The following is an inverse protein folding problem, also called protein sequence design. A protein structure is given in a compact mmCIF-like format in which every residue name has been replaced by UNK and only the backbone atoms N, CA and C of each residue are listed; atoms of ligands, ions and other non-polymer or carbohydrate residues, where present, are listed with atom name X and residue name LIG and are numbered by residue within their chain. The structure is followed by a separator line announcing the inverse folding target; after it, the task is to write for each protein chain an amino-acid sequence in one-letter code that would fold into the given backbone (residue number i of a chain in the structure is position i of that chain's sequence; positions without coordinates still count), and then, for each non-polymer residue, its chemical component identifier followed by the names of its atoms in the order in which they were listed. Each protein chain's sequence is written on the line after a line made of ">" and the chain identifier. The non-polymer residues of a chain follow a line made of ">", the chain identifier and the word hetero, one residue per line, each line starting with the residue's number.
data_IF_949306430443
#
_entry.id   IF_949306430443
#
_cell.length_a   1.000
_cell.length_b   1.000
_cell.length_c   1.000
_cell.angle_alpha   90.00
_cell.angle_beta   90.00
_cell.angle_gamma   90.00
#
_symmetry.space_group_name_H-M   'P 1'
#
loop_
_entity.id
_entity.type
_entity.pdbx_description
1 polymer ?
#
# COMPACT_ATOMS: atom_id res chain seq x y z
N UNK A 1 -51.57 -36.34 11.05
CA UNK A 1 -50.96 -36.36 9.89
C UNK A 1 -50.79 -35.36 9.41
N UNK A 2 -51.82 -34.04 9.67
CA UNK A 2 -51.53 -32.08 9.24
C UNK A 2 -50.57 -32.00 10.36
N UNK A 3 -50.46 -32.15 11.04
CA UNK A 3 -49.39 -31.77 12.37
C UNK A 3 -48.22 -32.02 12.56
N UNK A 4 -48.33 -32.89 12.01
CA UNK A 4 -46.28 -33.55 11.78
C UNK A 4 -46.04 -32.62 10.35
N UNK A 5 -46.57 -32.44 9.32
CA UNK A 5 -46.12 -31.98 8.04
C UNK A 5 -45.90 -30.28 8.50
N UNK A 6 -47.02 -29.69 9.08
CA UNK A 6 -46.58 -28.16 9.15
C UNK A 6 -44.99 -28.62 10.52
N UNK A 7 -45.18 -28.95 11.08
CA UNK A 7 -43.63 -28.56 12.35
C UNK A 7 -42.53 -29.41 10.80
N UNK A 8 -43.00 -29.88 9.96
CA UNK A 8 -41.68 -30.23 8.95
C UNK A 8 -41.19 -29.12 8.33
N UNK A 9 -42.22 -28.46 8.07
CA UNK A 9 -42.35 -27.29 6.56
C UNK A 9 -41.46 -25.93 7.70
N UNK A 10 -42.04 -25.92 8.81
CA UNK A 10 -41.12 -25.24 9.58
C UNK A 10 -40.05 -25.30 9.94
N UNK A 11 -39.79 -26.56 10.44
CA UNK A 11 -38.50 -27.22 10.32
C UNK A 11 -37.36 -26.72 9.10
N UNK A 12 -38.33 -26.92 7.93
CA UNK A 12 -37.42 -27.06 7.19
C UNK A 12 -37.23 -25.58 6.41
N UNK A 13 -38.09 -24.51 6.85
CA UNK A 13 -38.18 -23.37 7.05
C UNK A 13 -36.33 -22.49 7.43
N UNK A 14 -37.02 -23.05 9.02
CA UNK A 14 -35.58 -22.41 9.62
C UNK A 14 -34.35 -23.04 9.12
N UNK A 15 -34.04 -23.90 8.74
CA UNK A 15 -33.23 -24.75 8.25
C UNK A 15 -32.62 -23.99 6.69
N UNK A 16 -33.61 -23.05 6.24
CA UNK A 16 -33.06 -22.44 5.35
C UNK A 16 -32.95 -21.69 5.56
N UNK A 17 -33.45 -20.84 6.30
CA UNK A 17 -32.88 -19.66 6.67
C UNK A 17 -31.41 -19.13 7.39
N UNK A 18 -31.45 -20.45 8.61
CA UNK A 18 -29.49 -20.14 8.54
C UNK A 18 -28.46 -20.24 7.53
N UNK A 19 -28.53 -20.64 6.37
CA UNK A 19 -27.65 -20.87 5.43
C UNK A 19 -27.67 -19.31 4.63
N UNK A 20 -28.34 -17.88 4.82
CA UNK A 20 -28.00 -17.04 4.45
C UNK A 20 -27.87 -16.08 5.61
N UNK A 21 -27.16 -15.87 6.85
CA UNK A 21 -26.91 -15.24 7.89
C UNK A 21 -25.75 -14.55 7.29
N UNK A 22 -25.10 -13.60 7.53
CA UNK A 22 -23.51 -12.95 7.88
C UNK A 22 -22.75 -13.88 8.84
N UNK A 23 -21.83 -14.11 8.70
CA UNK A 23 -21.29 -15.40 9.74
C UNK A 23 -20.55 -14.83 10.80
N UNK A 24 -20.35 -13.47 10.51
CA UNK A 24 -19.90 -12.38 11.77
C UNK A 24 -20.36 -12.60 12.82
N UNK A 25 -22.04 -12.66 12.67
CA UNK A 25 -23.14 -12.82 13.53
C UNK A 25 -22.95 -14.05 14.92
N UNK A 26 -22.41 -14.95 14.19
CA UNK A 26 -21.79 -16.41 14.78
C UNK A 26 -20.43 -16.90 15.33
N UNK A 27 -19.65 -15.45 14.99
CA UNK A 27 -18.22 -15.34 15.70
C UNK A 27 -18.51 -15.97 17.28
N UNK A 28 -17.72 -16.78 17.97
CA UNK A 28 -17.99 -17.46 19.63
C UNK A 28 -17.28 -15.65 20.25
N UNK A 29 -17.55 -15.18 20.88
CA UNK A 29 -17.88 -14.08 21.58
C UNK A 29 -17.39 -14.20 23.26
N UNK A 30 -18.25 -15.31 23.63
CA UNK A 30 -18.22 -15.80 24.84
C UNK A 30 -17.40 -16.59 25.23
N UNK A 31 -16.39 -17.09 24.80
CA UNK A 31 -15.66 -18.27 24.99
C UNK A 31 -14.42 -17.56 25.78
N UNK A 32 -14.84 -18.31 27.06
CA UNK A 32 -13.67 -17.55 28.35
C UNK A 32 -12.65 -18.40 28.38
N UNK A 33 -11.87 -19.07 27.54
CA UNK A 33 -11.02 -19.59 27.21
C UNK A 33 -9.44 -18.56 27.14
N UNK A 34 -8.92 -18.52 28.07
CA UNK A 34 -7.71 -17.74 28.59
C UNK A 34 -6.78 -18.81 28.51
N UNK A 35 -6.31 -18.85 27.60
CA UNK A 35 -4.49 -19.57 27.83
C UNK A 35 -3.67 -17.99 28.58
N UNK A 36 -3.14 -17.72 29.52
CA UNK A 36 -2.10 -17.36 30.05
C UNK A 36 -1.07 -17.79 30.06
N UNK A 37 -0.03 -16.81 29.28
CA UNK A 37 1.35 -17.35 29.08
C UNK A 37 2.25 -15.92 30.00
N UNK A 38 3.15 -16.37 31.06
CA UNK A 38 4.50 -15.61 31.34
C UNK A 38 4.86 -14.52 29.93
N UNK A 39 4.78 -13.01 29.78
CA UNK A 39 4.96 -12.22 29.01
C UNK A 39 6.16 -11.01 29.81
N UNK A 40 6.81 -11.12 29.56
CA UNK A 40 7.76 -9.55 30.10
C UNK A 40 7.65 -8.22 28.87
N UNK A 41 6.96 -8.77 27.96
CA UNK A 41 5.80 -7.71 27.03
C UNK A 41 5.39 -6.71 27.23
N UNK A 42 4.89 -5.62 27.41
CA UNK A 42 4.19 -4.56 28.04
C UNK A 42 2.78 -5.03 27.06
N UNK A 43 2.82 -5.11 26.14
CA UNK A 43 1.02 -5.68 25.52
C UNK A 43 1.91 -7.30 24.68
N UNK A 44 0.68 -8.15 25.38
CA UNK A 44 0.55 -9.41 24.69
C UNK A 44 -1.06 -10.10 24.22
N UNK A 45 -0.32 -10.11 22.81
CA UNK A 45 -1.62 -11.20 22.23
C UNK A 45 -2.03 -12.00 22.70
N UNK A 46 -3.37 -12.82 23.24
CA UNK A 46 -3.78 -14.33 23.47
C UNK A 46 -4.03 -14.62 21.66
N UNK A 47 -4.88 -13.60 21.31
CA UNK A 47 -5.42 -14.51 19.95
C UNK A 47 -5.34 -12.78 18.71
N UNK A 48 -5.42 -13.00 17.66
CA UNK A 48 -5.84 -11.85 16.79
C UNK A 48 -6.34 -13.07 15.39
N UNK A 49 -7.89 -12.82 15.28
CA UNK A 49 -8.47 -13.55 14.30
C UNK A 49 -8.80 -12.54 13.54
N UNK A 50 -8.47 -12.45 12.26
CA UNK A 50 -9.54 -12.07 10.99
C UNK A 50 -10.22 -12.84 9.89
N UNK A 51 -11.60 -12.36 9.75
CA UNK A 51 -12.64 -13.04 9.44
C UNK A 51 -12.94 -12.36 8.07
N UNK A 52 -13.10 -12.84 6.46
CA UNK A 52 -13.42 -12.25 5.52
C UNK A 52 -14.38 -13.02 4.76
N UNK A 53 -15.74 -12.41 4.60
CA UNK A 53 -16.84 -12.74 4.34
C UNK A 53 -17.50 -12.62 2.77
N UNK A 54 -17.37 -13.03 1.72
CA UNK A 54 -17.77 -12.73 0.53
C UNK A 54 -19.24 -12.95 0.40
N UNK A 55 -20.27 -11.69 0.74
CA UNK A 55 -21.44 -12.02 0.76
C UNK A 55 -22.23 -11.59 -0.43
N UNK A 56 -23.16 -12.37 -1.31
CA UNK A 56 -23.94 -11.74 -2.29
C UNK A 56 -24.98 -11.55 -1.51
N UNK A 57 -25.79 -11.03 -2.36
CA UNK A 57 -27.29 -10.15 -1.63
C UNK A 57 -28.02 -11.24 -2.44
N UNK A 58 -28.89 -11.51 -1.99
CA UNK A 58 -30.12 -12.22 -2.76
C UNK A 58 -31.31 -11.72 -3.61
N UNK A 59 -31.51 -10.50 -2.74
CA UNK A 59 -32.58 -8.60 -3.17
C UNK A 59 -32.23 -7.84 -4.00
N UNK A 60 -30.56 -7.77 -4.24
CA UNK A 60 -29.97 -6.76 -4.79
C UNK A 60 -28.97 -7.19 -6.46
N UNK A 61 -28.98 -8.60 -5.52
CA UNK A 61 -27.62 -9.53 -6.29
C UNK A 61 -25.94 -8.79 -6.22
N UNK A 62 -25.94 -7.67 -5.40
CA UNK A 62 -24.78 -7.21 -5.06
C UNK A 62 -23.94 -7.94 -4.15
N UNK A 63 -22.36 -7.55 -4.24
CA UNK A 63 -21.65 -8.41 -3.19
C UNK A 63 -21.33 -7.40 -2.64
N UNK A 64 -21.25 -8.06 -1.19
CA UNK A 64 -20.58 -7.10 -0.10
C UNK A 64 -19.26 -7.93 0.58
N UNK A 65 -18.02 -7.41 0.88
CA UNK A 65 -17.17 -7.94 1.98
C UNK A 65 -17.30 -7.45 3.15
N UNK A 66 -17.40 -8.91 4.33
CA UNK A 66 -17.64 -8.64 5.68
C UNK A 66 -16.29 -8.74 6.18
N UNK A 67 -15.83 -7.71 7.26
CA UNK A 67 -14.57 -8.27 7.49
C UNK A 67 -14.52 -8.21 9.04
N UNK A 68 -13.99 -8.84 9.57
CA UNK A 68 -14.34 -8.98 11.38
C UNK A 68 -12.84 -9.27 11.72
N UNK A 69 -12.50 -8.33 12.77
CA UNK A 69 -11.27 -8.81 13.15
C UNK A 69 -12.16 -8.98 14.83
N UNK A 70 -11.01 -10.21 15.38
CA UNK A 70 -11.60 -10.38 16.82
C UNK A 70 -10.36 -10.42 17.72
N UNK A 71 -9.60 -9.73 18.61
CA UNK A 71 -8.61 -10.15 19.36
C UNK A 71 -8.98 -10.13 20.94
N UNK A 72 -7.97 -10.66 21.82
CA UNK A 72 -7.50 -10.69 22.78
C UNK A 72 -6.55 -10.31 23.35
N UNK A 73 -5.77 -9.27 23.89
CA UNK A 73 -4.89 -9.14 24.27
C UNK A 73 -4.66 -8.56 26.26
N UNK A 74 -3.44 -9.02 26.61
CA UNK A 74 -3.47 -8.66 27.61
C UNK A 74 -2.30 -7.24 27.70
N UNK A 75 -3.05 -6.41 28.99
CA UNK A 75 -2.20 -5.37 29.09
C UNK A 75 -1.16 -5.51 30.54
N UNK A 76 0.25 -6.15 30.46
CA UNK A 76 1.08 -5.94 31.39
C UNK A 76 2.13 -4.74 32.01
N UNK A 77 2.13 -3.66 31.41
CA UNK A 77 2.07 -2.22 31.12
C UNK A 77 1.54 -1.29 30.39
N UNK A 78 1.48 -0.24 30.32
CA UNK A 78 0.55 0.86 30.32
C UNK A 78 1.69 1.92 29.98
N UNK A 79 2.68 1.97 28.50
CA UNK A 79 3.40 3.37 28.21
C UNK A 79 2.92 3.93 27.57
N UNK A 80 2.08 3.62 26.94
CA UNK A 80 1.30 4.72 25.37
C UNK A 80 -0.37 4.89 25.98
N UNK A 81 -0.25 6.40 25.92
CA UNK A 81 -2.07 6.99 25.97
C UNK A 81 -3.02 6.18 25.25
N UNK A 82 -1.94 5.61 23.65
CA UNK A 82 -2.97 4.59 22.83
C UNK A 82 -3.27 3.48 23.32
N UNK A 83 -2.92 3.11 24.25
CA UNK A 83 -3.18 1.98 24.57
C UNK A 83 -4.78 1.20 24.98
N UNK A 84 -5.25 2.50 25.16
CA UNK A 84 -6.68 2.62 25.73
C UNK A 84 -7.67 2.95 24.38
N UNK A 85 -7.11 2.86 22.99
CA UNK A 85 -7.97 3.58 22.42
C UNK A 85 -7.92 2.26 20.94
N UNK A 86 -9.35 2.46 20.21
CA UNK A 86 -10.15 1.36 19.00
C UNK A 86 -9.84 1.98 18.07
N UNK A 87 -8.43 2.03 17.22
CA UNK A 87 -8.88 2.62 16.01
C UNK A 87 -9.79 1.72 14.95
N UNK A 88 -10.44 1.98 13.90
CA UNK A 88 -11.30 1.63 13.06
C UNK A 88 -11.09 2.16 11.83
N UNK A 89 -10.38 1.82 10.66
CA UNK A 89 -10.36 2.47 9.32
C UNK A 89 -11.52 2.71 8.95
N UNK A 90 -11.96 4.03 8.43
CA UNK A 90 -13.18 3.96 7.07
C UNK A 90 -12.75 3.95 5.68
N UNK A 91 -11.42 3.98 5.62
CA UNK A 91 -11.12 4.04 4.15
C UNK A 91 -11.63 2.63 3.46
N UNK A 92 -12.37 2.67 2.30
CA UNK A 92 -12.80 1.95 1.67
C UNK A 92 -14.24 1.14 2.30
N UNK A 93 -14.69 1.78 3.47
CA UNK A 93 -15.67 1.33 4.02
C UNK A 93 -16.96 1.35 4.32
N UNK A 94 -17.78 1.19 3.81
CA UNK A 94 -19.55 1.46 3.53
C UNK A 94 -20.12 1.73 4.85
N UNK A 95 -19.51 1.20 5.61
CA UNK A 95 -20.29 0.98 7.11
C UNK A 95 -19.52 0.15 7.57
N UNK A 96 -19.79 0.53 9.15
CA UNK A 96 -19.04 -0.45 10.74
C UNK A 96 -20.60 -0.80 11.20
N UNK A 97 -20.52 -2.23 10.99
CA UNK A 97 -21.74 -2.86 11.56
C UNK A 97 -21.68 -3.55 12.96
N UNK A 98 -20.75 -3.49 13.35
CA UNK A 98 -20.73 -3.71 14.92
C UNK A 98 -19.07 -3.75 15.22
N UNK A 99 -19.05 -3.21 16.70
CA UNK A 99 -18.06 -2.92 17.41
C UNK A 99 -18.50 -3.41 19.03
N UNK A 100 -17.62 -4.17 19.57
CA UNK A 100 -17.75 -4.53 21.25
C UNK A 100 -16.38 -4.80 21.52
N UNK A 101 -16.92 -4.94 23.11
CA UNK A 101 -14.57 -4.56 23.88
C UNK A 101 -15.58 -5.09 25.09
N UNK A 102 -14.44 -6.05 25.84
CA UNK A 102 -14.50 -6.69 26.88
C UNK A 102 -13.71 -6.21 27.54
N UNK A 103 -13.22 -5.21 28.90
CA UNK A 103 -12.51 -5.63 29.77
C UNK A 103 -12.31 -6.86 31.00
N UNK A 104 -11.21 -7.43 31.01
CA UNK A 104 -11.61 -8.91 31.70
C UNK A 104 -10.65 -8.42 32.66
N UNK A 105 -10.78 -8.23 34.34
CA UNK A 105 -9.49 -8.20 35.04
C UNK A 105 -9.80 -9.42 35.50
N UNK A 106 -9.41 -9.67 37.15
CA UNK A 106 -8.97 -11.16 38.49
C UNK A 106 -10.81 -11.14 38.72
N UNK A 107 -11.28 -9.96 38.79
CA UNK A 107 -12.31 -9.86 39.97
C UNK A 107 -13.71 -9.64 38.89
N UNK A 108 -13.83 -9.32 37.37
CA UNK A 108 -15.44 -8.64 37.02
C UNK A 108 -14.99 -8.50 35.24
N UNK A 109 -15.85 -8.60 35.08
CA UNK A 109 -15.88 -8.34 33.05
C UNK A 109 -16.77 -7.37 33.24
N UNK A 110 -16.42 -6.28 32.20
CA UNK A 110 -17.28 -4.86 31.64
C UNK A 110 -17.22 -5.10 30.21
N UNK A 111 -18.29 -5.52 30.11
CA UNK A 111 -18.74 -5.28 28.53
C UNK A 111 -19.37 -4.15 27.93
N UNK A 112 -18.93 -4.05 26.53
CA UNK A 112 -19.42 -2.69 25.99
C UNK A 112 -19.99 -3.25 24.64
N UNK A 113 -21.24 -3.42 24.41
CA UNK A 113 -22.34 -3.60 23.40
C UNK A 113 -21.80 -2.32 21.96
N UNK A 114 -22.79 -2.48 20.81
CA UNK A 114 -22.21 -1.36 19.62
C UNK A 114 -22.74 -0.21 20.26
N UNK A 115 -23.79 0.24 20.76
CA UNK A 115 -24.81 1.37 20.87
C UNK A 115 -23.94 1.99 22.62
N UNK A 116 -23.12 1.55 23.15
CA UNK A 116 -22.28 1.68 24.32
C UNK A 116 -20.77 2.19 23.64
N UNK A 117 -20.58 1.29 22.69
CA UNK A 117 -19.11 1.71 21.96
C UNK A 117 -19.28 3.24 21.03
N UNK A 118 -20.71 3.28 20.25
CA UNK A 118 -20.51 4.54 19.99
C UNK A 118 -20.77 5.61 20.16
N UNK A 119 -20.61 5.78 21.51
CA UNK A 119 -21.18 6.72 22.74
C UNK A 119 -19.43 7.31 23.03
N UNK A 120 -18.37 6.23 22.82
CA UNK A 120 -17.03 6.44 23.02
C UNK A 120 -16.41 6.67 21.98
N UNK A 121 -16.77 7.15 20.59
CA UNK A 121 -16.32 7.50 19.90
C UNK A 121 -15.35 9.48 20.31
N UNK A 122 -14.00 9.36 20.10
CA UNK A 122 -13.93 10.06 20.33
C UNK A 122 -13.85 11.51 19.35
N UNK A 123 -14.93 12.85 19.68
CA UNK A 123 -15.05 13.73 18.81
C UNK A 123 -14.30 15.10 18.73
N UNK A 124 -13.14 14.68 19.27
CA UNK A 124 -12.03 15.81 19.36
C UNK A 124 -11.00 15.08 17.96
N UNK A 125 -10.94 14.34 17.77
CA UNK A 125 -10.00 13.41 16.71
C UNK A 125 -10.75 13.03 15.85
N UNK A 126 -11.86 14.08 14.91
CA UNK A 126 -12.76 13.67 13.86
C UNK A 126 -11.94 13.58 12.48
N UNK A 127 -10.90 12.85 12.26
CA UNK A 127 -10.48 12.41 10.96
C UNK A 127 -11.58 11.20 10.33
N UNK A 128 -11.76 12.16 9.25
CA UNK A 128 -12.80 11.13 7.96
C UNK A 128 -12.13 10.13 7.79
N UNK A 129 -11.15 9.82 7.91
CA UNK A 129 -10.34 7.89 7.71
C UNK A 129 -10.62 7.11 8.57
N UNK A 130 -11.14 7.42 10.10
CA UNK A 130 -10.90 6.71 11.25
C UNK A 130 -12.32 6.87 12.20
N UNK A 131 -12.59 5.86 12.87
CA UNK A 131 -13.05 6.17 14.22
C UNK A 131 -12.38 5.65 15.28
N UNK A 132 -11.77 6.90 16.45
CA UNK A 132 -11.21 6.46 17.30
C UNK A 132 -12.03 5.86 18.78
N UNK A 133 -12.18 4.82 19.58
CA UNK A 133 -13.28 4.70 20.45
C UNK A 133 -12.27 4.48 21.76
N UNK A 134 -12.45 5.54 22.49
CA UNK A 134 -11.57 5.03 23.48
C UNK A 134 -12.26 4.32 24.96
N UNK A 135 -11.64 3.13 24.99
CA UNK A 135 -11.83 2.81 26.22
C UNK A 135 -11.83 3.35 27.41
N UNK A 136 -12.43 3.27 28.97
CA UNK A 136 -12.26 3.76 30.12
C UNK A 136 -11.88 2.79 31.07
N UNK A 137 -10.95 3.08 32.00
CA UNK A 137 -10.45 2.90 33.46
C UNK A 137 -9.56 1.24 32.80
N UNK A 138 -8.83 1.56 31.80
CA UNK A 138 -7.89 0.48 31.53
C UNK A 138 -6.48 0.14 32.69
N UNK A 139 -6.17 -0.73 33.35
CA UNK A 139 -4.72 -1.15 34.61
C UNK A 139 -4.39 -1.88 33.91
N UNK A 140 -2.94 -1.73 34.11
CA UNK A 140 -2.14 -3.33 34.31
C UNK A 140 -2.42 -4.28 34.94
N UNK A 141 -2.17 -5.35 33.87
CA UNK A 141 -2.76 -6.83 34.12
C UNK A 141 -3.88 -6.79 33.84
N UNK A 142 -4.64 -6.05 33.20
CA UNK A 142 -6.44 -6.19 32.69
C UNK A 142 -6.12 -6.87 31.25
N UNK A 143 -6.95 -7.83 30.72
CA UNK A 143 -7.26 -8.58 29.75
C UNK A 143 -8.32 -7.07 28.38
N UNK A 144 -8.15 -7.03 27.49
CA UNK A 144 -8.88 -6.19 26.34
C UNK A 144 -9.45 -7.44 25.68
N UNK A 145 -10.48 -7.32 25.42
CA UNK A 145 -11.40 -8.10 24.08
C UNK A 145 -11.97 -7.36 23.56
N UNK A 146 -11.72 -7.25 22.21
CA UNK A 146 -12.43 -7.02 21.27
C UNK A 146 -12.24 -7.32 19.86
N UNK A 147 -13.91 -6.94 19.55
CA UNK A 147 -14.63 -7.16 18.20
C UNK A 147 -15.58 -6.61 16.90
N UNK A 148 -14.74 -6.51 16.05
CA UNK A 148 -15.52 -5.27 15.25
C UNK A 148 -15.82 -5.94 14.01
N UNK A 149 -16.87 -5.38 13.39
CA UNK A 149 -16.94 -5.72 11.58
C UNK A 149 -17.16 -4.53 11.19
N UNK A 150 -17.16 -4.40 9.29
CA UNK A 150 -16.79 -3.35 8.60
C UNK A 150 -17.30 -4.00 7.37
N UNK A 151 -18.23 -3.96 6.58
CA UNK A 151 -18.72 -3.87 5.32
C UNK A 151 -17.79 -2.71 4.73
N UNK A 152 -17.55 -3.53 3.41
CA UNK A 152 -17.19 -3.08 1.97
C UNK A 152 -17.93 -2.91 0.98
N UNK A 153 -17.45 -2.56 0.00
CA UNK A 153 -17.93 -2.75 -1.31
C UNK A 153 -17.07 -3.95 -1.86
N UNK A 154 -17.70 -4.37 -3.08
CA UNK A 154 -16.96 -5.95 -3.72
C UNK A 154 -15.16 -5.39 -4.08
N UNK A 155 -14.90 -6.22 -3.51
CA UNK A 155 -13.22 -5.74 -4.34
C UNK A 155 -12.86 -7.11 -4.02
N UNK A 156 -12.59 -7.67 -5.86
CA UNK A 156 -11.46 -9.11 -5.64
C UNK A 156 -10.20 -9.67 -4.70
N UNK A 157 -9.37 -8.49 -4.86
CA UNK A 157 -8.32 -8.87 -4.19
C UNK A 157 -8.63 -8.14 -2.87
N UNK A 158 -7.76 -8.89 -1.74
CA UNK A 158 -7.32 -7.94 -0.54
C UNK A 158 -6.68 -8.41 0.67
N UNK A 159 -6.10 -8.16 1.20
CA UNK A 159 -4.61 -7.78 1.88
C UNK A 159 -4.92 -7.92 3.58
N UNK A 160 -4.05 -8.82 4.45
CA UNK A 160 -4.06 -8.71 5.74
C UNK A 160 -3.08 -8.92 6.28
N UNK A 161 -2.16 -8.13 7.17
CA UNK A 161 -0.78 -7.92 7.94
C UNK A 161 -1.76 -8.93 9.53
N UNK A 162 -0.77 -9.77 9.39
CA UNK A 162 -0.92 -10.67 10.55
C UNK A 162 -0.12 -10.37 11.84
N UNK A 163 0.88 -9.41 12.08
CA UNK A 163 2.33 -9.40 13.02
C UNK A 163 1.69 -8.34 13.39
N UNK A 164 1.65 -7.95 15.06
CA UNK A 164 1.56 -6.66 15.84
C UNK A 164 2.98 -6.46 16.38
N UNK A 165 2.77 -4.94 16.69
CA UNK A 165 3.97 -4.67 17.54
C UNK A 165 4.27 -4.99 18.76
N UNK A 166 3.25 -6.22 19.01
CA UNK A 166 3.81 -7.21 20.46
C UNK A 166 3.14 -8.47 19.53
N UNK A 167 3.81 -9.35 20.43
CA UNK A 167 3.72 -10.95 20.48
C UNK A 167 2.39 -11.23 20.44
N UNK A 168 1.90 -12.63 19.37
CA UNK A 168 0.83 -12.98 19.86
C UNK A 168 0.64 -14.70 19.80
N UNK A 169 0.40 -15.47 20.63
CA UNK A 169 0.28 -16.65 20.82
C UNK A 169 -0.55 -17.25 19.76
N UNK A 170 -1.96 -16.81 19.38
CA UNK A 170 -2.69 -17.35 17.95
C UNK A 170 -3.16 -16.77 17.51
N UNK A 171 -2.70 -16.50 15.94
CA UNK A 171 -3.48 -15.61 14.78
C UNK A 171 -4.15 -17.06 14.26
N UNK A 172 -5.34 -16.46 13.65
CA UNK A 172 -6.24 -17.09 12.61
C UNK A 172 -6.89 -16.19 11.39
N UNK A 173 -6.36 -16.60 10.40
CA UNK A 173 -6.99 -16.03 9.39
C UNK A 173 -8.31 -16.96 8.54
N UNK A 174 -9.73 -16.71 8.45
CA UNK A 174 -10.56 -17.54 7.98
C UNK A 174 -11.40 -16.49 6.67
N UNK A 175 -11.11 -17.22 5.62
CA UNK A 175 -11.68 -16.83 4.13
C UNK A 175 -12.91 -17.54 3.68
N UNK A 176 -13.79 -16.92 4.41
CA UNK A 176 -15.81 -17.26 3.97
C UNK A 176 -15.80 -17.35 2.72
N UNK A 177 -16.05 -18.63 1.71
CA UNK A 177 -16.05 -18.06 0.42
C UNK A 177 -17.36 -18.41 -0.06
N UNK A 178 -18.40 -18.63 0.36
CA UNK A 178 -19.86 -19.22 -0.03
C UNK A 178 -19.74 -19.72 -1.20
N UNK A 179 -20.41 -18.81 -2.52
CA UNK A 179 -20.04 -19.56 -3.52
C UNK A 179 -19.38 -18.53 -4.53
N UNK A 180 -17.87 -18.13 -4.26
CA UNK A 180 -17.03 -17.49 -4.51
C UNK A 180 -15.64 -18.26 -4.64
N UNK A 181 -14.87 -18.66 -5.61
CA UNK A 181 -13.63 -19.17 -5.51
C UNK A 181 -12.64 -18.52 -4.71
N UNK A 182 -11.62 -18.80 -4.51
CA UNK A 182 -10.54 -18.14 -3.81
C UNK A 182 -9.13 -18.54 -3.95
N UNK A 183 -7.99 -17.75 -4.52
CA UNK A 183 -6.57 -17.75 -4.57
C UNK A 183 -5.87 -17.02 -3.16
N UNK A 184 -4.83 -17.98 -2.47
CA UNK A 184 -4.81 -17.23 -1.56
C UNK A 184 -2.71 -17.44 -1.21
N UNK A 185 -2.24 -16.60 -0.64
CA UNK A 185 -0.89 -16.46 -1.04
C UNK A 185 -0.51 -15.72 0.55
N UNK A 186 0.34 -16.45 1.06
CA UNK A 186 1.23 -16.17 2.35
C UNK A 186 2.82 -15.66 1.70
N UNK A 187 3.22 -14.28 2.38
CA UNK A 187 3.95 -13.88 2.46
C UNK A 187 4.94 -13.72 4.23
N UNK A 188 6.48 -13.71 3.37
CA UNK A 188 7.02 -13.64 5.15
C UNK A 188 6.93 -14.91 5.95
N UNK A 189 5.96 -16.01 5.51
CA UNK A 189 5.69 -17.25 6.49
C UNK A 189 6.37 -18.48 5.71
N UNK A 190 7.02 -19.51 6.48
CA UNK A 190 7.53 -20.30 5.83
C UNK A 190 6.78 -21.97 6.70
N UNK A 191 6.36 -21.55 7.84
CA UNK A 191 5.28 -22.71 8.64
C UNK A 191 4.01 -22.69 8.54
N UNK A 192 3.35 -22.02 7.62
CA UNK A 192 1.79 -21.60 7.56
C UNK A 192 1.43 -22.30 6.10
N UNK A 193 0.57 -23.11 5.90
CA UNK A 193 -0.35 -23.22 4.95
C UNK A 193 -2.05 -23.07 5.17
N UNK A 194 -2.37 -22.72 4.16
CA UNK A 194 -3.96 -23.05 3.56
C UNK A 194 -4.78 -24.34 4.04
N UNK A 195 -5.62 -24.33 4.91
CA UNK A 195 -6.34 -25.38 4.63
C UNK A 195 -8.28 -25.18 4.66
N UNK A 196 -8.61 -26.03 3.88
CA UNK A 196 -10.10 -26.32 3.74
C UNK A 196 -10.78 -26.64 4.72
N UNK A 197 -11.87 -25.82 4.93
CA UNK A 197 -12.45 -25.66 6.71
C UNK A 197 -13.88 -25.54 6.27
N UNK A 198 -14.87 -25.94 7.47
CA UNK A 198 -16.41 -25.46 6.88
C UNK A 198 -16.40 -24.76 8.10
N UNK A 199 -16.72 -23.24 8.00
CA UNK A 199 -17.45 -22.35 9.10
C UNK A 199 -18.15 -21.91 8.60
N UNK A 200 -19.51 -22.19 10.06
CA UNK A 200 -20.40 -21.65 9.98
C UNK A 200 -22.03 -22.25 8.82
N UNK A 201 -21.14 -23.48 8.43
CA UNK A 201 -22.22 -24.01 7.65
C UNK A 201 -21.23 -23.57 6.26
N UNK A 202 -20.42 -22.80 5.31
CA UNK A 202 -19.85 -22.04 4.47
C UNK A 202 -18.20 -22.61 4.15
N UNK A 203 -18.14 -22.92 3.11
CA UNK A 203 -16.95 -23.12 2.70
C UNK A 203 -16.18 -22.28 2.88
N UNK A 204 -14.72 -22.83 3.66
CA UNK A 204 -13.74 -21.67 3.92
C UNK A 204 -12.48 -21.96 4.32
N UNK A 205 -11.55 -21.36 3.84
CA UNK A 205 -10.52 -21.56 3.91
C UNK A 205 -9.49 -20.86 5.34
N UNK A 206 -8.63 -21.46 6.07
CA UNK A 206 -8.24 -21.27 7.49
C UNK A 206 -6.62 -20.86 7.17
N UNK A 207 -6.12 -20.38 7.91
CA UNK A 207 -4.53 -20.71 8.13
C UNK A 207 -4.19 -20.05 9.47
N UNK A 208 -3.38 -20.77 10.11
CA UNK A 208 -2.98 -20.72 11.50
C UNK A 208 -1.72 -20.60 11.62
N UNK A 209 -1.49 -19.60 12.51
CA UNK A 209 -0.46 -19.13 13.19
C UNK A 209 -0.54 -19.17 14.23
N UNK A 210 0.89 -19.41 14.89
CA UNK A 210 1.10 -20.38 16.66
C UNK A 210 2.47 -19.10 16.86
N UNK A 211 2.65 -18.49 18.13
CA UNK A 211 3.79 -17.86 18.79
C UNK A 211 3.99 -16.95 17.98
N UNK A 212 3.77 -15.76 16.84
CA UNK A 212 3.76 -14.99 16.19
C UNK A 212 4.86 -13.95 17.33
N UNK A 213 6.44 -13.29 16.96
CA UNK A 213 7.31 -12.63 17.69
C UNK A 213 6.38 -11.31 17.37
N UNK A 214 7.20 -10.38 17.73
CA UNK A 214 6.90 -8.77 17.71
C UNK A 214 7.93 -8.68 16.46
N UNK A 215 7.46 -8.05 15.43
CA UNK A 215 8.01 -7.24 14.33
C UNK A 215 8.97 -6.21 14.80
N UNK A 216 10.18 -5.86 15.38
CA UNK A 216 11.28 -5.15 15.89
C UNK A 216 11.24 -4.17 14.14
N UNK A 217 10.92 -2.72 14.88
CA UNK A 217 11.25 -1.78 14.35
C UNK A 217 12.69 -1.14 14.04
N UNK A 218 13.59 -2.04 13.14
CA UNK A 218 15.00 -1.30 13.32
C UNK A 218 14.96 -0.48 12.21
N UNK A 219 16.21 0.15 12.90
CA UNK A 219 16.57 1.85 11.51
C UNK A 219 17.14 0.81 10.47
N UNK A 220 16.73 1.77 9.11
CA UNK A 220 16.88 1.32 8.02
C UNK A 220 16.07 -0.45 7.68
N UNK A 221 15.56 -1.28 8.08
CA UNK A 221 14.68 -1.83 8.19
C UNK A 221 13.22 -1.76 6.93
N UNK A 222 12.89 -2.55 6.28
CA UNK A 222 11.08 -2.43 6.07
C UNK A 222 10.26 -3.28 6.37
N UNK A 223 9.98 -2.44 7.97
CA UNK A 223 9.07 -3.75 8.64
C UNK A 223 8.03 -4.20 8.31
N UNK A 224 7.57 -2.95 7.41
CA UNK A 224 5.81 -3.68 6.71
C UNK A 224 6.12 -4.42 6.27
N UNK A 225 6.77 -4.11 4.83
CA UNK A 225 6.81 -5.38 3.81
C UNK A 225 7.41 -6.87 4.17
N UNK A 226 8.03 -6.45 5.58
CA UNK A 226 8.52 -7.87 5.96
C UNK A 226 7.49 -8.33 7.47
N UNK A 227 6.66 -8.07 7.16
CA UNK A 227 5.53 -8.68 8.23
C UNK A 227 5.32 -9.81 7.61
N UNK A 228 4.17 -10.53 8.52
CA UNK A 228 3.88 -11.93 7.82
C UNK A 228 2.60 -11.30 7.42
N UNK A 229 1.99 -11.18 5.95
CA UNK A 229 0.86 -10.79 4.90
C UNK A 229 0.22 -11.81 4.34
N UNK A 230 -0.96 -11.87 4.09
CA UNK A 230 -2.19 -12.99 3.84
C UNK A 230 -2.54 -12.24 2.51
N UNK A 231 -1.83 -12.40 1.26
CA UNK A 231 -2.49 -11.62 0.18
C UNK A 231 -3.95 -12.41 -0.79
N UNK A 232 -4.68 -12.41 -1.27
CA UNK A 232 -6.15 -13.24 -1.34
C UNK A 232 -7.14 -12.54 -2.33
N UNK A 233 -7.46 -13.43 -3.70
CA UNK A 233 -8.18 -12.88 -4.27
C UNK A 233 -9.50 -14.01 -4.36
N UNK A 234 -10.55 -13.07 -4.39
CA UNK A 234 -12.19 -13.80 -4.53
C UNK A 234 -12.95 -13.52 -5.71
N UNK A 235 -13.75 -14.46 -6.40
CA UNK A 235 -14.14 -14.23 -7.85
C UNK A 235 -15.29 -15.19 -7.54
N UNK A 236 -16.36 -14.64 -8.74
CA UNK A 236 -17.67 -15.55 -8.99
C UNK A 236 -16.70 -16.26 -10.23
N UNK A 237 -17.32 -18.03 -9.93
CA UNK A 237 -17.41 -18.83 -11.27
C UNK A 237 -16.69 -18.53 -12.32
N UNK A 238 -15.70 -17.47 -12.80
CA UNK A 238 -14.82 -17.26 -13.77
C UNK A 238 -14.10 -18.68 -14.03
N UNK A 239 -13.93 -19.09 -14.90
CA UNK A 239 -13.03 -19.98 -15.71
C UNK A 239 -11.49 -19.04 -15.04
N UNK A 240 -10.06 -19.56 -14.85
CA UNK A 240 -9.36 -19.46 -13.78
C UNK A 240 -8.67 -17.98 -15.37
N UNK A 241 -9.03 -16.64 -14.94
CA UNK A 241 -8.25 -16.02 -15.69
C UNK A 241 -6.65 -16.38 -15.90
N UNK A 242 -5.82 -16.23 -16.29
CA UNK A 242 -4.28 -16.90 -16.83
C UNK A 242 -3.79 -15.82 -16.58
N UNK A 243 -2.82 -15.64 -15.69
CA UNK A 243 -1.76 -14.54 -15.71
C UNK A 243 -1.34 -13.64 -16.75
N UNK A 244 -1.34 -14.53 -17.65
CA UNK A 244 -0.95 -13.80 -19.22
C UNK A 244 -2.33 -13.48 -19.62
N UNK A 245 -3.45 -13.37 -19.23
CA UNK A 245 -4.27 -12.89 -19.90
C UNK A 245 -4.75 -11.38 -18.83
N UNK A 246 -3.92 -11.49 -17.59
CA UNK A 246 -4.41 -10.04 -16.89
C UNK A 246 -3.33 -9.52 -17.12
N UNK A 247 -2.23 -9.59 -17.46
CA UNK A 247 -1.18 -8.92 -17.48
C UNK A 247 -1.12 -8.24 -19.19
N UNK A 248 -1.84 -9.23 -19.81
CA UNK A 248 -1.36 -8.86 -21.65
C UNK A 248 -2.76 -7.87 -21.44
N UNK A 249 -3.94 -7.76 -20.80
CA UNK A 249 -4.51 -6.87 -20.70
C UNK A 249 -4.51 -5.48 -20.05
N UNK A 250 -3.51 -5.73 -18.88
CA UNK A 250 -2.77 -4.58 -18.54
C UNK A 250 -1.88 -3.59 -19.31
N UNK A 251 -1.20 -4.38 -20.25
CA UNK A 251 -0.43 -4.03 -21.15
C UNK A 251 -1.33 -3.37 -22.21
N UNK A 252 -2.13 -3.87 -22.45
CA UNK A 252 -3.33 -3.19 -23.91
C UNK A 252 -4.11 -1.76 -23.22
N UNK A 253 -4.32 -2.13 -22.16
CA UNK A 253 -4.85 -0.78 -21.53
C UNK A 253 -4.74 0.24 -21.57
N UNK A 254 -3.06 0.12 -21.47
CA UNK A 254 -1.88 1.54 -20.67
C UNK A 254 -1.45 1.84 -22.25
N UNK A 255 -1.53 0.84 -22.92
CA UNK A 255 -0.47 1.35 -24.29
C UNK A 255 -0.18 2.46 -25.18
N UNK A 256 -1.49 2.93 -25.44
CA UNK A 256 -1.84 4.65 -25.65
C UNK A 256 -1.06 5.64 -25.04
N UNK A 257 -0.92 5.15 -23.80
CA UNK A 257 -0.78 6.69 -22.94
C UNK A 257 0.65 6.35 -23.02
N UNK A 258 1.15 4.88 -22.68
CA UNK A 258 3.13 5.35 -22.96
C UNK A 258 3.53 5.29 -24.28
N UNK A 259 3.00 4.58 -25.51
CA UNK A 259 3.35 4.29 -26.54
C UNK A 259 2.44 5.13 -27.35
N UNK A 260 2.30 6.24 -27.57
CA UNK A 260 1.48 7.58 -28.40
C UNK A 260 2.10 7.09 -29.88
N UNK A 261 0.78 6.45 -30.76
CA UNK A 261 0.74 6.40 -31.85
C UNK A 261 1.12 7.15 -33.13
N UNK A 262 0.82 8.49 -32.67
CA UNK A 262 0.73 9.92 -33.63
C UNK A 262 1.94 10.64 -32.71
N UNK A 263 2.52 11.99 -33.91
CA UNK A 263 3.24 12.86 -33.48
C UNK A 263 2.49 14.12 -32.90
N UNK A 264 2.67 14.60 -31.59
CA UNK A 264 2.10 15.95 -31.20
C UNK A 264 2.94 17.20 -31.91
N UNK A 265 2.23 18.00 -32.60
CA UNK A 265 2.73 19.41 -33.01
C UNK A 265 3.56 19.77 -31.89
N UNK A 266 3.09 19.99 -30.72
CA UNK A 266 3.36 20.56 -29.51
C UNK A 266 4.75 20.04 -29.06
N UNK A 267 4.44 18.93 -29.09
CA UNK A 267 5.79 18.32 -28.26
C UNK A 267 6.76 18.91 -29.26
N UNK A 268 6.60 18.51 -30.31
CA UNK A 268 8.13 19.04 -31.53
C UNK A 268 7.82 20.51 -31.03
N UNK A 269 7.42 21.36 -30.95
CA UNK A 269 7.86 22.95 -30.48
C UNK A 269 8.54 22.89 -29.17
N UNK A 270 8.12 22.31 -28.30
CA UNK A 270 8.66 21.85 -26.92
C UNK A 270 10.09 21.07 -27.06
N UNK A 271 10.74 20.46 -27.99
CA UNK A 271 11.57 19.61 -28.50
C UNK A 271 12.60 20.56 -29.04
N UNK A 272 12.01 21.29 -29.91
CA UNK A 272 12.76 22.05 -30.66
C UNK A 272 13.38 23.27 -29.68
N UNK A 273 12.65 23.63 -28.70
CA UNK A 273 13.00 24.96 -27.54
C UNK A 273 14.13 24.31 -27.05
N UNK A 274 13.64 23.12 -26.49
CA UNK A 274 15.07 21.72 -25.41
C UNK A 274 16.54 22.03 -26.19
N UNK A 275 16.52 22.23 -27.41
CA UNK A 275 17.65 21.92 -28.89
C UNK A 275 18.71 22.98 -29.17
N UNK A 276 17.89 23.68 -29.26
CA UNK A 276 17.98 25.48 -28.82
C UNK A 276 18.53 25.81 -27.77
N UNK A 277 17.97 25.38 -27.00
CA UNK A 277 18.56 25.98 -25.61
C UNK A 277 20.11 25.10 -25.05
N UNK A 278 20.32 24.66 -26.04
CA UNK A 278 21.71 23.32 -25.65
C UNK A 278 22.65 23.22 -26.70
N UNK A 279 22.37 24.50 -27.75
CA UNK A 279 23.15 24.53 -29.16
C UNK A 279 24.90 24.19 -29.32
N UNK A 280 25.73 23.54 -28.50
CA UNK A 280 26.95 23.40 -28.10
C UNK A 280 27.67 22.00 -28.16
N UNK A 281 26.55 21.05 -27.78
CA UNK A 281 27.00 19.21 -27.51
C UNK A 281 26.62 18.44 -28.56
N UNK A 282 27.38 17.48 -29.16
CA UNK A 282 27.00 16.77 -30.19
C UNK A 282 26.02 15.77 -29.28
N UNK A 283 25.02 16.08 -29.82
CA UNK A 283 23.79 14.98 -29.22
C UNK A 283 23.89 13.27 -29.33
N UNK A 284 23.64 13.22 -28.47
CA UNK A 284 23.75 11.29 -28.82
C UNK A 284 21.79 11.43 -27.74
N UNK A 285 21.78 10.13 -27.61
CA UNK A 285 20.41 9.53 -26.64
C UNK A 285 20.27 10.07 -25.79
N UNK A 286 21.35 9.79 -25.03
CA UNK A 286 21.30 10.04 -23.82
C UNK A 286 21.46 11.55 -22.90
N UNK A 287 21.72 12.52 -24.19
CA UNK A 287 21.79 13.90 -23.67
C UNK A 287 20.72 14.45 -23.92
N UNK A 288 20.03 14.06 -24.96
CA UNK A 288 18.48 14.02 -25.31
C UNK A 288 17.68 13.87 -24.32
N UNK A 289 17.50 13.45 -23.56
CA UNK A 289 17.12 12.35 -22.54
C UNK A 289 17.19 13.43 -21.48
N UNK A 290 18.35 13.64 -20.67
CA UNK A 290 19.01 14.13 -19.79
C UNK A 290 18.33 15.62 -20.22
N UNK A 291 18.19 16.34 -21.45
CA UNK A 291 18.23 18.18 -21.73
C UNK A 291 16.20 17.61 -21.22
N UNK A 292 15.41 16.79 -22.11
CA UNK A 292 13.89 16.44 -21.48
C UNK A 292 13.59 16.57 -20.58
N UNK A 293 14.04 15.54 -19.70
CA UNK A 293 13.87 15.24 -18.12
C UNK A 293 14.27 16.72 -17.21
N UNK A 294 15.45 17.49 -17.69
CA UNK A 294 15.18 19.08 -16.82
C UNK A 294 14.45 19.68 -17.15
N UNK A 295 14.08 19.58 -19.08
CA UNK A 295 13.03 20.92 -18.99
C UNK A 295 11.70 20.35 -18.35
N UNK A 296 11.68 18.64 -18.02
CA UNK A 296 9.84 18.86 -17.70
C UNK A 296 9.92 18.78 -16.62
N UNK A 297 10.90 18.28 -15.27
CA UNK A 297 11.01 18.71 -13.90
C UNK A 297 11.30 20.24 -13.55
N UNK A 298 11.65 21.45 -14.78
CA UNK A 298 11.73 23.07 -14.52
C UNK A 298 10.87 23.64 -14.78
N UNK A 299 9.45 22.98 -15.62
CA UNK A 299 8.85 23.46 -16.20
C UNK A 299 7.06 23.33 -16.12
N UNK A 300 6.53 21.93 -15.59
CA UNK A 300 5.67 20.94 -15.61
C UNK A 300 5.57 21.42 -14.21
N UNK A 301 4.50 21.34 -14.01
CA UNK A 301 3.88 21.28 -12.01
C UNK A 301 3.49 19.59 -12.11
N UNK A 302 3.43 19.64 -10.99
CA UNK A 302 2.53 18.49 -10.49
C UNK A 302 1.37 18.32 -10.27
N UNK A 303 0.05 17.95 -10.48
CA UNK A 303 -1.10 18.59 -9.33
C UNK A 303 -1.90 17.37 -8.81
N UNK A 304 -1.93 17.68 -7.55
CA UNK A 304 -2.65 16.44 -7.04
C UNK A 304 -4.82 16.59 -7.07
N UNK A 305 -4.97 17.66 -8.07
CA UNK A 305 -6.17 17.79 -8.49
C UNK A 305 -7.02 16.82 -9.23
N UNK A 306 -7.71 16.49 -8.92
CA UNK A 306 -8.58 15.37 -9.50
C UNK A 306 -9.36 16.30 -10.79
N UNK A 307 -8.86 16.89 -12.15
CA UNK A 307 -9.33 17.48 -13.28
C UNK A 307 -9.35 16.68 -14.25
N UNK A 308 -10.46 16.31 -14.96
CA UNK A 308 -10.37 15.17 -16.06
C UNK A 308 -9.40 15.68 -17.12
N UNK A 309 -9.54 17.17 -17.33
CA UNK A 309 -8.40 17.96 -18.33
C UNK A 309 -6.57 17.72 -17.85
N UNK A 310 -6.45 17.29 -16.65
CA UNK A 310 -5.07 16.10 -16.40
C UNK A 310 -4.88 15.20 -17.85
N UNK A 311 -6.05 14.54 -18.17
CA UNK A 311 -5.89 13.59 -18.83
C UNK A 311 -5.28 13.72 -20.39
N UNK A 312 -5.68 14.83 -21.00
CA UNK A 312 -5.82 15.35 -22.52
C UNK A 312 -4.23 15.95 -22.15
N UNK A 313 -3.36 15.64 -23.26
CA UNK A 313 -1.92 15.56 -23.40
C UNK A 313 -1.80 16.65 -24.21
N UNK A 314 -2.62 17.21 -24.91
CA UNK A 314 -2.74 18.87 -25.63
C UNK A 314 -2.73 19.94 -24.27
N UNK A 315 -3.64 19.67 -23.90
CA UNK A 315 -4.31 20.24 -22.32
C UNK A 315 -2.71 20.56 -21.46
N UNK A 316 -2.04 19.46 -21.01
CA UNK A 316 -1.19 19.08 -20.27
C UNK A 316 0.44 19.50 -20.89
N UNK A 317 0.60 19.77 -22.67
CA UNK A 317 1.96 20.32 -23.25
C UNK A 317 1.52 21.57 -23.06
N UNK A 318 0.61 22.28 -23.26
CA UNK A 318 -0.14 24.41 -23.76
C UNK A 318 -0.06 24.28 -22.04
N UNK A 319 -0.61 23.84 -20.81
CA UNK A 319 -0.58 24.58 -19.51
C UNK A 319 0.57 24.03 -18.85
N UNK A 320 1.54 23.26 -19.14
CA UNK A 320 2.38 22.21 -18.47
C UNK A 320 2.37 22.48 -16.88
N UNK A 321 0.86 22.03 -17.35
CA UNK A 321 0.25 21.03 -15.38
C UNK A 321 0.03 19.60 -15.71
N UNK A 322 0.34 19.00 -15.08
CA UNK A 322 -0.09 17.44 -15.28
C UNK A 322 0.20 16.96 -14.20
N UNK A 323 -0.76 15.27 -13.65
CA UNK A 323 -1.05 14.74 -12.59
C UNK A 323 0.46 13.64 -12.49
N UNK A 324 0.15 13.00 -11.09
CA UNK A 324 1.41 11.91 -11.26
C UNK A 324 1.37 10.83 -12.51
N UNK A 325 0.72 10.32 -12.71
CA UNK A 325 0.20 9.74 -13.75
C UNK A 325 0.30 10.29 -15.32
N UNK A 326 -0.33 11.23 -15.53
CA UNK A 326 -0.28 11.78 -16.91
C UNK A 326 0.70 12.41 -17.55
N UNK A 327 1.66 12.11 -16.62
CA UNK A 327 3.40 13.08 -17.02
C UNK A 327 4.38 12.11 -17.31
N UNK A 328 3.84 11.17 -17.65
CA UNK A 328 4.24 10.09 -18.28
C UNK A 328 4.55 10.12 -19.85
N UNK A 329 2.68 10.80 -20.39
CA UNK A 329 2.20 10.89 -21.68
C UNK A 329 3.13 12.25 -22.03
N UNK A 330 3.78 13.40 -21.28
CA UNK A 330 4.80 14.10 -21.75
C UNK A 330 6.23 14.14 -21.85
N UNK A 331 6.37 12.74 -21.33
CA UNK A 331 7.84 12.20 -21.70
C UNK A 331 7.69 11.29 -22.94
N UNK A 332 6.80 10.73 -22.74
CA UNK A 332 6.43 9.36 -24.31
C UNK A 332 6.28 10.50 -25.75
N UNK A 333 5.61 11.40 -25.72
CA UNK A 333 5.24 12.26 -26.61
C UNK A 333 6.80 12.86 -27.16
N UNK A 334 7.30 13.64 -26.16
CA UNK A 334 9.28 13.88 -26.30
C UNK A 334 9.72 13.39 -26.92
N UNK A 335 9.86 11.64 -26.24
CA UNK A 335 11.11 10.64 -26.81
C UNK A 335 10.77 10.39 -28.21
N UNK A 336 9.26 10.07 -28.50
CA UNK A 336 8.95 9.76 -29.53
C UNK A 336 9.33 10.64 -30.35
N UNK A 337 9.16 11.99 -30.42
CA UNK A 337 9.80 12.73 -31.17
C UNK A 337 11.47 13.05 -31.18
N UNK A 338 12.14 12.44 -30.51
CA UNK A 338 13.74 12.52 -30.52
C UNK A 338 13.92 11.25 -30.53
N UNK A 339 13.24 10.28 -31.38
CA UNK A 339 13.38 9.11 -31.51
C UNK A 339 14.37 8.19 -30.85
N UNK A 340 14.16 8.29 -29.32
CA UNK A 340 14.72 7.59 -28.42
C UNK A 340 13.79 6.63 -27.81
N UNK A 341 14.68 5.20 -27.88
CA UNK A 341 13.83 3.96 -27.41
C UNK A 341 14.05 3.70 -25.96
N UNK A 342 12.83 3.22 -25.21
CA UNK A 342 12.54 3.33 -24.02
C UNK A 342 11.10 2.06 -23.71
N UNK A 343 10.92 2.15 -22.33
CA UNK A 343 10.61 1.04 -21.60
C UNK A 343 9.97 1.45 -20.75
N UNK A 344 8.51 1.26 -20.17
CA UNK A 344 7.80 1.63 -19.09
C UNK A 344 7.72 0.50 -18.21
N UNK A 345 8.48 1.18 -16.66
CA UNK A 345 8.24 -0.14 -15.93
C UNK A 345 7.46 0.27 -14.64
N UNK A 346 6.61 -0.33 -14.32
CA UNK A 346 5.45 -0.35 -13.26
C UNK A 346 5.78 -1.03 -12.18
N UNK A 347 5.79 -0.45 -11.33
CA UNK A 347 6.18 -1.25 -10.07
C UNK A 347 5.33 -0.68 -8.74
N UNK A 348 5.82 -0.77 -7.64
CA UNK A 348 5.30 -0.71 -6.07
C UNK A 348 6.45 -0.30 -4.63
N UNK A 349 5.89 0.52 -4.03
CA UNK A 349 6.86 0.80 -3.17
C UNK A 349 6.93 -0.58 -1.82
N UNK A 350 8.76 -0.84 -2.15
CA UNK A 350 8.91 -1.73 -1.55
C UNK A 350 8.89 -1.63 0.09
N UNK A 351 8.72 -0.57 0.56
CA UNK A 351 8.86 -0.38 2.13
C UNK A 351 7.08 -1.09 2.43
N UNK A 352 6.47 -1.21 1.53
CA UNK A 352 4.77 -1.49 1.90
C UNK A 352 4.74 -2.76 0.84
N UNK A 353 4.87 -3.18 0.35
CA UNK A 353 4.83 -4.06 -0.91
C UNK A 353 5.80 -4.41 -1.91
N UNK A 354 6.45 -6.08 -1.52
CA UNK A 354 7.09 -6.79 -2.27
C UNK A 354 6.27 -6.92 -3.54
N UNK A 355 6.45 -6.89 -5.10
CA UNK A 355 6.38 -7.00 -6.05
C UNK A 355 6.16 -8.17 -6.34
N UNK A 356 5.14 -9.02 -7.03
CA UNK A 356 4.66 -10.27 -7.42
C UNK A 356 4.07 -10.58 -8.24
N UNK A 357 4.76 -10.83 -9.69
CA UNK A 357 3.84 -11.47 -10.87
C UNK A 357 2.80 -12.09 -10.90
N UNK A 358 2.84 -13.03 -9.71
CA UNK A 358 1.80 -13.92 -9.70
C UNK A 358 0.94 -14.07 -9.53
N UNK A 359 1.23 -12.71 -8.27
CA UNK A 359 -0.39 -11.60 -7.69
C UNK A 359 -1.20 -10.91 -8.73
N UNK A 360 -2.57 -11.10 -9.12
CA UNK A 360 -3.06 -9.66 -9.99
C UNK A 360 -3.42 -8.54 -8.62
N UNK A 361 -2.73 -8.01 -8.22
CA UNK A 361 -3.13 -7.15 -7.20
C UNK A 361 -2.66 -5.56 -7.80
N UNK A 362 -3.94 -4.51 -8.28
CA UNK A 362 -3.85 -3.27 -8.64
C UNK A 362 -2.77 -2.45 -7.48
N UNK A 363 -2.46 -2.96 -6.26
CA UNK A 363 -1.58 -2.21 -5.13
C UNK A 363 -0.40 -2.40 -5.63
N UNK A 364 0.54 -3.23 -6.86
CA UNK A 364 1.50 -3.64 -7.54
C UNK A 364 1.56 -2.04 -8.65
N UNK A 365 0.84 -1.68 -9.04
CA UNK A 365 0.85 -0.84 -10.09
C UNK A 365 0.60 0.87 -9.63
N UNK A 366 1.28 1.01 -8.43
CA UNK A 366 1.24 2.50 -8.35
C UNK A 366 2.38 3.17 -8.68
N UNK A 367 3.66 2.75 -9.25
CA UNK A 367 4.42 3.56 -8.91
C UNK A 367 5.04 3.39 -10.82
N UNK A 368 5.99 4.24 -11.51
CA UNK A 368 6.12 4.22 -12.64
C UNK A 368 7.73 5.03 -13.08
N UNK A 369 8.34 3.82 -13.71
CA UNK A 369 9.54 4.58 -13.86
C UNK A 369 9.79 3.97 -15.91
N UNK A 370 10.40 5.92 -16.48
CA UNK A 370 11.06 5.04 -17.77
C UNK A 370 12.25 4.44 -17.66
N UNK A 371 12.13 3.46 -18.64
CA UNK A 371 13.82 3.08 -18.43
C UNK A 371 14.62 2.83 -19.97
N UNK A 372 16.02 3.43 -19.67
CA UNK A 372 16.45 3.38 -21.40
C UNK A 372 17.21 2.54 -21.33
N UNK A 373 16.82 1.55 -22.35
CA UNK A 373 17.55 0.08 -22.46
C UNK A 373 19.08 -0.17 -22.87
N UNK A 374 18.87 1.26 -23.87
CA UNK A 374 20.00 1.03 -24.44
C UNK A 374 21.25 1.94 -23.64
N UNK A 375 21.11 2.07 -22.64
CA UNK A 375 22.01 3.10 -21.85
C UNK A 375 21.99 2.30 -20.27
N UNK A 376 20.97 1.33 -20.10
CA UNK A 376 20.66 0.73 -18.60
C UNK A 376 20.09 1.95 -17.62
N UNK A 377 19.28 2.99 -18.03
CA UNK A 377 19.58 3.96 -16.92
C UNK A 377 17.24 4.49 -16.58
N UNK A 378 17.64 4.82 -15.56
CA UNK A 378 15.93 5.23 -14.98
C UNK A 378 15.42 6.60 -15.37
N UNK A 379 14.26 6.99 -15.83
CA UNK A 379 13.60 8.05 -15.16
C UNK A 379 12.54 8.19 -14.13
N UNK A 380 12.43 8.74 -13.84
CA UNK A 380 11.59 8.93 -12.81
C UNK A 380 10.89 10.26 -13.37
N UNK A 381 9.48 10.05 -13.62
CA UNK A 381 8.78 11.09 -13.90
C UNK A 381 8.36 12.42 -13.22
N UNK A 382 7.52 11.58 -12.13
CA UNK A 382 7.03 12.86 -11.10
C UNK A 382 7.48 12.91 -10.15
N UNK A 383 9.05 12.41 -10.20
CA UNK A 383 9.99 13.11 -8.44
C UNK A 383 10.79 13.95 -9.29
N UNK A 384 10.80 15.00 -8.87
CA UNK A 384 11.72 16.14 -9.46
C UNK A 384 13.19 16.24 -8.95
N UNK A 385 12.94 15.26 -7.95
CA UNK A 385 14.43 15.28 -7.21
C UNK A 385 15.38 14.27 -7.73
N UNK A 386 14.88 13.83 -8.35
CA UNK A 386 15.55 12.52 -9.19
C UNK A 386 16.63 12.83 -10.38
N UNK A 387 17.24 12.29 -11.06
CA UNK A 387 18.06 12.41 -12.22
C UNK A 387 17.78 11.21 -13.41
N UNK A 388 17.97 11.71 -14.21
CA UNK A 388 18.45 10.38 -15.33
C UNK A 388 19.55 9.45 -14.60
N UNK A 389 19.31 8.17 -14.80
CA UNK A 389 20.36 7.29 -14.08
C UNK A 389 19.68 7.37 -12.67
N UNK A 390 19.08 7.86 -11.76
CA UNK A 390 18.47 7.43 -10.41
C UNK A 390 17.27 6.82 -10.52
N UNK A 391 16.91 5.33 -9.98
CA UNK A 391 15.59 5.05 -9.88
C UNK A 391 15.27 5.09 -8.22
N UNK A 392 14.05 5.59 -7.61
CA UNK A 392 14.08 5.72 -6.31
C UNK A 392 14.25 4.84 -5.52
N UNK A 393 15.05 4.86 -4.37
CA UNK A 393 15.46 4.02 -3.12
C UNK A 393 13.93 3.26 -2.69
N UNK A 394 13.11 3.52 -2.95
CA UNK A 394 11.78 2.62 -2.50
C UNK A 394 11.33 1.69 -3.11
N UNK A 395 11.75 1.80 -4.99
CA UNK A 395 11.89 1.01 -5.92
C UNK A 395 12.88 0.15 -5.95
N UNK A 396 14.41 0.49 -5.78
CA UNK A 396 14.92 -0.56 -5.89
C UNK A 396 15.09 -1.62 -5.28
N UNK A 397 15.52 -2.72 -6.00
CA UNK A 397 15.53 -4.56 -5.53
C UNK A 397 14.06 -4.81 -5.12
N UNK A 398 13.26 -4.24 -5.97
CA UNK A 398 11.68 -4.72 -6.12
C UNK A 398 11.61 -4.94 -7.50
N UNK A 399 10.78 -5.86 -7.74
CA UNK A 399 10.29 -6.44 -9.25
C UNK A 399 9.37 -5.02 -9.63
N UNK A 400 9.08 -5.35 -11.08
CA UNK A 400 8.52 -4.63 -11.68
C UNK A 400 8.30 -5.21 -12.85
N UNK A 401 6.99 -4.47 -14.03
CA UNK A 401 6.73 -5.36 -15.18
C UNK A 401 6.85 -4.12 -16.30
N UNK A 402 8.39 -4.79 -17.13
CA UNK A 402 8.66 -3.40 -18.34
C UNK A 402 7.68 -4.02 -19.73
N UNK A 403 7.27 -2.72 -20.18
CA UNK A 403 6.51 -2.87 -21.17
C UNK A 403 7.43 -1.73 -22.21
N UNK A 404 7.78 -2.53 -23.74
CA UNK A 404 8.21 -1.94 -24.64
C UNK A 404 6.95 -1.24 -25.52
N UNK A 405 7.96 -0.78 -26.73
CA UNK A 405 6.55 -0.10 -27.55
C UNK A 405 6.19 -1.37 -28.31
N UNK A 406 6.66 -2.61 -28.93
CA UNK A 406 6.05 -3.21 -28.99
C UNK A 406 4.74 -4.12 -28.61
N UNK A 407 4.49 -3.87 -27.23
CA UNK A 407 3.63 -4.08 -25.76
C UNK A 407 4.09 -5.78 -25.44
N UNK A 408 5.49 -5.75 -25.91
CA UNK A 408 6.02 -7.04 -25.38
C UNK A 408 6.37 -7.09 -23.88
N UNK A 409 6.38 -7.51 -23.21
CA UNK A 409 6.21 -7.25 -21.65
C UNK A 409 7.15 -8.43 -20.42
N UNK A 410 7.97 -8.16 -19.44
CA UNK A 410 8.69 -9.06 -18.59
C UNK A 410 8.69 -8.65 -17.51
N UNK A 411 9.04 -9.58 -16.74
CA UNK A 411 9.75 -8.76 -14.92
C UNK A 411 10.95 -8.86 -14.99
N UNK A 412 11.13 -7.76 -13.94
CA UNK A 412 12.63 -7.71 -14.01
C UNK A 412 12.68 -6.97 -12.79
N UNK A 413 14.13 -6.93 -11.92
CA UNK A 413 14.39 -6.23 -10.83
C UNK A 413 14.97 -5.16 -11.17
N UNK A 414 14.85 -3.99 -10.56
CA UNK A 414 14.93 -2.41 -10.54
C UNK A 414 16.01 -2.25 -9.72
N UNK A 415 17.04 -2.23 -10.57
CA UNK A 415 18.74 -2.95 -10.03
C UNK A 415 19.78 -1.38 -10.38
N UNK A 416 20.47 -1.00 -9.60
CA UNK A 416 20.65 0.18 -9.86
C UNK A 416 22.42 -0.17 -10.61
N UNK A 417 22.44 0.15 -11.85
CA UNK A 417 23.32 -0.39 -12.68
C UNK A 417 25.03 0.43 -12.41
N UNK A 418 24.59 1.73 -11.56
CA UNK A 418 25.91 2.56 -11.84
C UNK A 418 26.21 2.50 -10.04
N UNK A 419 26.81 1.99 -9.38
CA UNK A 419 26.76 2.50 -8.16
C UNK A 419 27.65 3.69 -7.18
N UNK A 420 29.09 4.40 -8.21
CA UNK A 420 30.05 5.24 -8.25
C UNK A 420 30.02 6.59 -7.85
N UNK A 421 28.34 6.58 -8.71
CA UNK A 421 28.07 7.82 -8.65
C UNK A 421 27.72 8.75 -7.58
N UNK A 422 27.21 8.10 -6.69
CA UNK A 422 27.03 9.00 -4.91
C UNK A 422 28.14 9.27 -4.43
N UNK A 423 28.37 10.45 -4.45
CA UNK A 423 29.64 11.02 -3.80
C UNK A 423 29.29 12.23 -3.02
N UNK A 424 30.15 12.42 -1.65
CA UNK A 424 30.30 14.09 -1.45
C UNK A 424 31.68 14.27 -1.17
N UNK A 425 31.66 15.14 -2.07
CA UNK A 425 33.04 16.30 -2.00
C UNK A 425 33.08 17.04 -0.81
N UNK A 426 33.87 16.97 0.14
CA UNK A 426 34.00 18.35 1.05
C UNK A 426 35.58 18.75 0.90
N UNK A 427 35.33 20.24 0.42
CA UNK A 427 36.83 20.94 1.03
C UNK A 427 36.10 22.12 2.09
N UNK A 428 37.39 21.96 3.45
CA UNK A 428 37.73 22.47 4.19
C UNK A 428 39.03 23.46 4.38
N UNK A 429 38.58 24.64 4.32
CA UNK A 429 40.01 25.65 4.29
C UNK A 429 39.93 26.12 5.62
N UNK A 430 40.86 26.13 6.17
CA UNK A 430 41.42 26.21 7.75
C UNK A 430 42.09 27.55 8.00
N UNK A 431 41.84 29.19 8.19
CA UNK A 431 42.41 29.59 8.09
C UNK A 431 42.74 30.37 10.09
N UNK A 432 43.71 29.92 10.15
CA UNK A 432 44.35 30.22 11.96
C UNK A 432 45.06 31.71 11.86
N UNK A 433 44.16 32.83 12.58
CA UNK A 433 45.02 33.79 12.64
C UNK A 433 46.39 33.96 13.71
N UNK A 434 47.60 34.47 13.42
CA UNK A 434 48.66 34.54 14.06
C UNK A 434 48.71 34.93 15.41
N UNK A 435 47.73 35.25 16.31
CA UNK A 435 48.09 35.67 17.48
C UNK A 435 47.10 34.19 17.99
N UNK A 436 46.55 33.31 17.27
CA UNK A 436 45.70 32.03 17.44
C UNK A 436 44.34 32.43 18.21
N UNK A 437 44.20 33.45 18.39
CA UNK A 437 42.84 33.86 18.43
C UNK A 437 41.24 33.91 17.40
N UNK A 438 41.60 34.00 16.26
CA UNK A 438 40.28 33.97 15.38
C UNK A 438 40.72 32.43 14.58
N UNK A 439 39.98 31.87 14.17
CA UNK A 439 39.72 30.88 13.31
C UNK A 439 38.95 30.84 12.36
N UNK A 440 39.20 30.95 10.76
CA UNK A 440 38.30 31.35 9.82
C UNK A 440 37.90 29.59 9.15
N UNK A 441 37.08 29.22 9.15
CA UNK A 441 36.97 27.88 8.23
C UNK A 441 35.87 27.82 7.25
N UNK A 442 35.76 28.10 6.02
CA UNK A 442 35.46 28.09 4.61
C UNK A 442 35.07 26.85 4.58
N UNK A 443 33.64 26.05 4.10
CA UNK A 443 33.60 24.89 3.99
C UNK A 443 33.07 24.76 2.74
N UNK A 444 32.86 24.29 1.39
CA UNK A 444 32.12 24.22 0.24
C UNK A 444 32.02 22.05 0.14
N UNK A 445 30.51 21.99 -0.22
CA UNK A 445 30.69 20.57 -0.43
C UNK A 445 29.46 20.42 -1.78
N UNK A 446 29.71 19.02 -2.16
CA UNK A 446 29.20 18.87 -3.24
C UNK A 446 29.08 17.78 -3.38
N UNK A 447 27.33 17.46 -3.61
CA UNK A 447 26.80 16.26 -3.35
C UNK A 447 26.51 15.83 -5.22
N UNK A 448 26.66 14.54 -5.10
CA UNK A 448 25.87 14.14 -6.59
C UNK A 448 25.55 12.54 -5.72
N UNK A 449 24.45 11.78 -6.95
CA UNK A 449 23.55 11.09 -7.16
C UNK A 449 22.45 11.11 -5.73
N UNK A 450 22.55 9.97 -5.15
CA UNK A 450 21.42 9.88 -3.74
C UNK A 450 21.85 10.91 -2.70
N UNK A 451 22.83 11.25 -2.40
CA UNK A 451 23.69 12.23 -1.75
C UNK A 451 23.08 13.11 -2.09
N UNK A 452 22.54 13.78 -3.07
CA UNK A 452 22.20 14.84 -3.65
C UNK A 452 20.26 15.34 -3.56
N UNK A 453 19.75 14.35 -3.26
CA UNK A 453 18.52 14.00 -3.55
C UNK A 453 17.61 14.95 -2.44
N UNK A 454 17.97 15.16 -1.17
CA UNK A 454 17.33 16.15 0.21
C UNK A 454 17.75 16.87 -0.19
N UNK A 455 19.14 17.42 -1.06
CA UNK A 455 19.54 18.54 -1.66
C UNK A 455 18.83 19.64 -2.92
N UNK A 456 18.65 18.44 -3.64
CA UNK A 456 17.75 19.13 -4.63
C UNK A 456 16.31 19.35 -4.23
N UNK A 457 15.75 18.90 -3.48
CA UNK A 457 14.45 19.06 -3.08
C UNK A 457 14.27 20.79 -2.28
N UNK A 458 15.50 21.00 -2.00
CA UNK A 458 15.87 22.58 -1.71
C UNK A 458 15.69 23.44 -2.58
N UNK A 459 16.13 23.26 -3.18
CA UNK A 459 16.33 24.04 -4.51
C UNK A 459 14.46 24.39 -4.96
N UNK A 460 13.57 23.28 -5.01
CA UNK A 460 12.44 23.77 -5.53
C UNK A 460 11.85 24.95 -4.17
N UNK A 461 11.75 24.35 -3.21
CA UNK A 461 11.45 25.00 -2.06
C UNK A 461 10.87 27.08 -2.05
N UNK A 462 9.75 27.35 -2.23
CA UNK A 462 9.97 28.94 -2.09
C UNK A 462 10.59 29.65 -1.37
N UNK A 463 11.13 31.09 -1.30
CA UNK A 463 11.95 31.64 -0.26
C UNK A 463 11.27 31.73 1.37
N UNK A 464 10.00 31.40 1.16
CA UNK A 464 9.37 31.23 2.52
C UNK A 464 10.13 29.68 3.29
N UNK A 465 9.74 29.03 2.71
CA UNK A 465 10.23 27.72 2.95
C UNK A 465 11.28 27.37 3.06
N UNK A 466 12.19 28.39 2.60
CA UNK A 466 13.74 27.76 2.92
C UNK A 466 13.97 28.10 4.37
N UNK A 467 13.34 29.44 4.93
CA UNK A 467 13.88 29.50 5.81
C UNK A 467 13.39 28.78 7.18
N UNK A 468 12.16 27.95 6.87
CA UNK A 468 12.48 26.51 8.30
C UNK A 468 12.53 25.38 7.66
N UNK A 469 13.73 25.00 7.02
CA UNK A 469 14.39 24.23 6.70
C UNK A 469 16.05 24.21 7.64
#
# INVERSE_FOLDING_TARGET
>A
MKKKFLVLKILLIVSYFNTYSQSYLNIDWDSDKTILFPSDNDLYGIFNNHYVEYFKSKFTEEVYVYETRHTKTKINRINNPLDNEIIISKINVSEIVDVRAKIINQDTIISYGFDEMKKMINSDDSDENYNNYKLPNLDEGDIVEIMYTVKKDFNFNGNKIIEESYPILLSKFILIENNFKSNIKIYNSNNSFVSDIIFDGKKSKQIIFNNLTATANEQYSTPIANKIKISYQCYENRDDVSQIEYWGNLVQNVSELFFPKTVNEKAEEILREIKNGYVKIPWNELKIANAIDEYIKNNFVISDEDDPKLNDIEYILNNKISNDFSIIQVYSSLFKEADIEYEVAISCNRYFLKFDPELFDPNQLREFLIFLPNQEKYISPNRVEYRVSEAPEDLLGNYGIFIDKDLDYYFSEITLFDQDFSQIKKNIEVNISRNLNKTKINESRLFSGYWAITNRNYIYLSENEKTDF
#
